data_IF_740058502975
#
_entry.id   IF_740058502975
#
_cell.length_a   1.000
_cell.length_b   1.000
_cell.length_c   1.000
_cell.angle_alpha   90.00
_cell.angle_beta   90.00
_cell.angle_gamma   90.00
#
_symmetry.space_group_name_H-M   'P 1'
#
loop_
_entity.id
_entity.type
_entity.pdbx_description
1 polymer ?
#
# COMPACT_ATOMS: atom_id res chain seq x y z
N UNK A 1 -9.44 31.20 -15.36
CA UNK A 1 -10.09 30.04 -15.58
C UNK A 1 -9.74 29.63 -16.97
N UNK A 2 -10.54 30.94 -17.95
CA UNK A 2 -10.16 30.52 -19.44
C UNK A 2 -9.00 30.35 -20.02
N UNK A 3 -7.92 31.76 -19.05
CA UNK A 3 -6.87 31.32 -19.76
C UNK A 3 -5.55 30.17 -19.73
N UNK A 4 -6.00 29.65 -18.32
CA UNK A 4 -5.37 28.66 -17.76
C UNK A 4 -5.68 27.55 -18.70
N UNK A 5 -7.24 27.09 -18.72
CA UNK A 5 -7.51 26.16 -20.18
C UNK A 5 -7.26 26.16 -21.44
N UNK A 6 -6.95 27.27 -21.88
CA UNK A 6 -6.01 27.72 -23.12
C UNK A 6 -4.59 27.34 -23.11
N UNK A 7 -4.04 27.47 -22.57
CA UNK A 7 -2.66 27.38 -21.93
C UNK A 7 -2.24 26.28 -21.78
N UNK A 8 -3.09 25.18 -21.31
CA UNK A 8 -3.00 23.57 -20.94
C UNK A 8 -3.15 23.05 -22.35
N UNK A 9 -4.35 23.62 -23.07
CA UNK A 9 -4.53 22.68 -24.45
C UNK A 9 -3.68 23.24 -25.04
N UNK A 10 -2.72 24.75 -25.51
CA UNK A 10 -1.67 24.45 -26.43
C UNK A 10 -0.59 23.36 -25.86
N UNK A 11 -0.60 23.61 -24.53
CA UNK A 11 0.92 22.56 -24.62
C UNK A 11 0.95 21.44 -24.92
N UNK A 12 -0.51 20.85 -24.52
CA UNK A 12 -0.88 19.37 -24.49
C UNK A 12 -0.79 19.07 -26.28
N UNK A 13 -0.83 19.97 -27.04
CA UNK A 13 -1.01 20.12 -28.32
C UNK A 13 0.69 20.33 -28.76
N UNK A 14 1.24 20.92 -28.47
CA UNK A 14 2.65 20.78 -28.38
C UNK A 14 3.02 19.95 -28.37
N UNK A 15 2.99 19.00 -27.10
CA UNK A 15 3.74 17.90 -26.69
C UNK A 15 3.44 16.58 -27.32
N UNK A 16 2.31 16.92 -27.90
CA UNK A 16 1.93 15.74 -28.63
C UNK A 16 2.32 15.75 -30.03
N UNK A 17 2.58 17.10 -30.75
CA UNK A 17 3.72 17.00 -32.07
C UNK A 17 5.10 16.42 -31.61
N UNK A 18 5.73 16.96 -31.12
CA UNK A 18 6.68 16.72 -30.47
C UNK A 18 7.18 15.41 -30.00
N UNK A 19 6.24 14.47 -29.39
CA UNK A 19 6.37 13.39 -29.16
C UNK A 19 6.44 12.71 -30.09
N UNK A 20 5.46 12.70 -31.04
CA UNK A 20 5.11 12.65 -32.48
C UNK A 20 5.89 12.25 -33.34
N UNK A 21 6.65 13.45 -33.79
CA UNK A 21 8.05 13.80 -34.33
C UNK A 21 9.29 12.88 -33.70
N UNK A 22 9.27 12.60 -32.39
CA UNK A 22 10.24 12.16 -31.63
C UNK A 22 10.33 10.69 -32.25
N UNK A 23 8.94 10.40 -31.79
CA UNK A 23 8.78 8.37 -32.81
C UNK A 23 9.16 8.54 -33.77
N UNK A 24 8.89 9.29 -35.16
CA UNK A 24 8.95 9.35 -36.22
C UNK A 24 10.40 9.05 -36.60
N UNK A 25 11.32 9.97 -35.83
CA UNK A 25 13.07 9.75 -35.99
C UNK A 25 13.52 8.42 -35.39
N UNK A 26 13.02 8.39 -34.12
CA UNK A 26 12.95 6.99 -33.44
C UNK A 26 12.15 5.70 -32.68
N UNK A 27 11.57 5.17 -33.70
CA UNK A 27 10.17 3.94 -33.21
C UNK A 27 10.64 3.00 -32.07
N UNK A 28 11.53 3.18 -31.27
CA UNK A 28 12.01 2.47 -29.98
C UNK A 28 12.19 3.62 -28.78
N UNK A 29 11.92 4.82 -29.02
CA UNK A 29 11.91 5.84 -28.29
C UNK A 29 11.26 5.66 -27.50
N UNK A 30 11.04 5.47 -25.54
CA UNK A 30 10.06 4.97 -24.64
C UNK A 30 9.41 6.28 -24.52
N UNK A 31 10.41 6.99 -24.18
CA UNK A 31 9.88 8.75 -23.42
C UNK A 31 9.34 9.31 -24.46
N UNK A 32 9.32 9.40 -26.03
CA UNK A 32 8.52 9.65 -26.63
C UNK A 32 6.89 8.96 -26.95
N UNK A 33 6.76 7.72 -26.58
CA UNK A 33 5.96 7.07 -26.31
C UNK A 33 4.82 7.45 -25.09
N UNK A 34 5.51 7.38 -24.01
CA UNK A 34 5.50 8.00 -22.20
C UNK A 34 4.78 9.68 -22.46
N UNK A 35 5.21 10.43 -23.18
CA UNK A 35 5.01 11.61 -23.46
C UNK A 35 3.55 11.83 -24.15
N UNK A 36 3.64 10.72 -25.18
CA UNK A 36 2.22 10.89 -26.06
C UNK A 36 1.00 10.15 -25.18
N UNK A 37 1.39 9.07 -24.17
CA UNK A 37 0.63 8.55 -23.59
C UNK A 37 -0.17 9.48 -22.60
N UNK A 38 0.80 10.42 -22.43
CA UNK A 38 0.43 10.98 -21.00
C UNK A 38 -1.00 12.13 -21.56
N UNK A 39 -0.46 12.63 -22.92
CA UNK A 39 -1.11 13.42 -23.79
C UNK A 39 -2.73 12.86 -23.73
N UNK A 40 -2.62 11.75 -24.23
CA UNK A 40 -3.40 11.09 -24.92
C UNK A 40 -4.49 10.77 -23.25
N UNK A 41 -3.87 10.97 -21.81
CA UNK A 41 -4.73 10.26 -20.75
C UNK A 41 -5.25 12.05 -20.22
N UNK A 42 -4.24 12.79 -20.65
CA UNK A 42 -5.32 14.00 -20.14
C UNK A 42 -6.17 14.47 -21.03
N UNK A 43 -6.27 14.23 -22.03
CA UNK A 43 -7.88 14.56 -23.25
C UNK A 43 -9.00 13.53 -23.21
N UNK A 44 -8.45 12.46 -22.23
CA UNK A 44 -9.40 10.77 -21.79
C UNK A 44 -9.26 10.00 -23.14
N UNK A 45 -8.69 10.03 -24.31
CA UNK A 45 -7.91 9.07 -24.93
C UNK A 45 -7.31 7.97 -24.56
N UNK A 46 -8.13 7.26 -22.91
CA UNK A 46 -7.78 6.24 -22.55
C UNK A 46 -6.84 4.76 -23.45
N UNK A 47 -7.67 4.60 -24.48
CA UNK A 47 -7.34 3.63 -25.42
C UNK A 47 -5.96 4.08 -26.26
N UNK A 48 -5.47 5.21 -27.06
CA UNK A 48 -4.24 5.29 -27.29
C UNK A 48 -3.43 5.50 -26.24
N UNK A 49 -3.59 6.14 -25.10
CA UNK A 49 -2.82 6.17 -24.02
C UNK A 49 -2.37 4.41 -23.36
N UNK A 50 -3.39 3.72 -23.48
CA UNK A 50 -2.60 2.50 -23.02
C UNK A 50 -1.81 1.81 -23.80
N UNK A 51 -2.03 2.13 -25.13
CA UNK A 51 -1.40 1.61 -26.61
C UNK A 51 0.08 1.90 -26.56
N UNK A 52 -0.03 3.35 -26.11
CA UNK A 52 1.48 4.00 -26.20
C UNK A 52 2.16 3.67 -25.05
N UNK A 53 1.61 3.38 -23.77
CA UNK A 53 2.47 3.09 -22.58
C UNK A 53 2.47 1.52 -22.73
N UNK A 54 2.30 0.55 -23.72
CA UNK A 54 2.55 -0.77 -23.90
C UNK A 54 3.79 -0.44 -24.67
N UNK A 55 3.76 0.33 -25.75
CA UNK A 55 5.17 0.87 -26.14
C UNK A 55 6.44 1.28 -25.59
N UNK A 56 6.07 1.94 -24.55
CA UNK A 56 7.04 2.05 -23.36
C UNK A 56 7.55 0.33 -22.51
N UNK A 57 6.95 -0.16 -22.58
CA UNK A 57 6.92 -1.55 -21.55
C UNK A 57 7.59 -2.34 -22.85
N UNK A 58 7.57 -2.12 -24.10
CA UNK A 58 8.02 -3.40 -25.21
C UNK A 58 9.40 -2.68 -25.32
N UNK A 59 9.94 -1.91 -24.95
CA UNK A 59 11.09 -0.95 -25.36
C UNK A 59 12.46 -0.36 -24.40
N UNK A 60 11.70 -0.78 -23.13
CA UNK A 60 12.25 -0.51 -21.85
C UNK A 60 12.58 -1.80 -20.83
N UNK A 61 13.70 -1.83 -20.12
CA UNK A 61 13.62 -2.80 -19.38
C UNK A 61 13.51 -3.08 -18.30
N UNK A 62 12.91 -4.73 -17.72
CA UNK A 62 11.90 -5.17 -16.67
C UNK A 62 12.98 -3.96 -15.65
N UNK A 63 11.37 -3.63 -14.63
CA UNK A 63 12.00 -2.54 -13.27
C UNK A 63 12.77 -1.38 -13.89
N UNK A 64 13.23 -0.87 -15.24
CA UNK A 64 13.45 0.64 -15.31
C UNK A 64 12.62 1.54 -14.66
N UNK A 65 12.67 2.46 -14.30
CA UNK A 65 11.92 3.75 -14.18
C UNK A 65 10.39 4.10 -15.09
N UNK A 66 11.14 4.10 -15.89
CA UNK A 66 9.82 4.01 -17.01
C UNK A 66 9.19 3.13 -17.83
N UNK A 67 9.00 1.77 -16.70
CA UNK A 67 8.24 0.23 -17.38
C UNK A 67 7.98 0.09 -16.43
N UNK A 68 8.09 0.87 -15.16
CA UNK A 68 7.17 0.97 -13.25
C UNK A 68 6.25 1.92 -13.89
N UNK A 69 6.67 2.94 -14.01
CA UNK A 69 5.85 4.40 -14.44
C UNK A 69 4.35 3.81 -15.63
N UNK A 70 4.99 3.54 -16.40
CA UNK A 70 3.63 2.54 -18.05
C UNK A 70 2.93 1.92 -17.29
N UNK A 71 3.68 0.90 -16.38
CA UNK A 71 2.55 -0.12 -15.59
C UNK A 71 1.68 0.46 -14.68
N UNK A 72 2.19 1.58 -14.28
CA UNK A 72 1.08 2.49 -13.28
C UNK A 72 0.55 2.78 -13.87
N UNK A 73 0.62 3.41 -14.76
CA UNK A 73 -0.28 4.28 -15.63
C UNK A 73 -1.36 3.54 -16.12
N UNK A 74 -0.74 2.52 -17.37
CA UNK A 74 -2.08 1.22 -17.13
C UNK A 74 -3.03 0.78 -16.15
N UNK A 75 -2.43 0.58 -15.26
CA UNK A 75 -3.33 -0.19 -14.08
C UNK A 75 -4.23 0.85 -13.60
N UNK A 76 -4.10 2.19 -13.58
CA UNK A 76 -4.52 3.58 -12.85
C UNK A 76 -5.68 3.61 -13.79
N UNK A 77 -5.47 3.86 -15.46
CA UNK A 77 -6.24 3.81 -16.49
C UNK A 77 -7.37 2.38 -16.22
N UNK A 78 -7.08 1.33 -16.44
CA UNK A 78 -8.15 0.32 -15.72
C UNK A 78 -8.58 0.76 -14.32
N UNK A 79 -8.06 0.68 -13.86
CA UNK A 79 -8.82 1.41 -12.43
C UNK A 79 -10.13 2.18 -12.52
N UNK A 80 -9.78 2.92 -13.71
CA UNK A 80 -10.77 4.28 -14.24
C UNK A 80 -11.67 3.56 -14.61
N UNK A 81 -11.56 2.79 -15.46
CA UNK A 81 -12.35 2.36 -16.35
C UNK A 81 -13.36 1.04 -15.20
N UNK A 82 -13.05 0.88 -14.02
CA UNK A 82 -13.41 0.16 -13.35
C UNK A 82 -13.58 -1.81 -13.48
N UNK A 83 -12.32 -1.95 -14.32
CA UNK A 83 -11.78 -3.00 -14.46
C UNK A 83 -10.63 -3.69 -13.43
N UNK A 84 -11.08 -3.40 -12.14
CA UNK A 84 -10.07 -4.14 -10.89
C UNK A 84 -9.16 -5.44 -11.33
N UNK A 85 -9.57 -6.06 -11.90
CA UNK A 85 -8.79 -7.17 -12.27
C UNK A 85 -7.93 -7.10 -13.13
N UNK A 86 -7.97 -6.02 -14.56
CA UNK A 86 -6.76 -5.63 -15.33
C UNK A 86 -5.48 -5.03 -14.58
N UNK A 87 -6.50 -3.73 -13.42
CA UNK A 87 -5.45 -2.93 -12.86
C UNK A 87 -4.74 -3.97 -11.85
N UNK A 88 -4.96 -4.64 -11.37
CA UNK A 88 -4.66 -5.35 -9.86
C UNK A 88 -3.09 -6.05 -10.98
N UNK A 89 -3.25 -6.55 -12.05
CA UNK A 89 -2.25 -7.41 -12.94
C UNK A 89 -0.99 -6.14 -13.09
N UNK A 90 -1.72 -5.22 -13.23
CA UNK A 90 -0.45 -4.08 -13.71
C UNK A 90 0.25 -3.51 -12.60
N UNK A 91 -0.80 -3.43 -11.95
CA UNK A 91 0.21 -2.69 -10.31
C UNK A 91 1.05 -4.28 -10.10
N UNK A 92 0.50 -5.60 -9.90
CA UNK A 92 1.69 -6.46 -9.42
C UNK A 92 2.99 -6.53 -10.41
N UNK A 93 2.85 -6.04 -11.51
CA UNK A 93 4.32 -5.76 -12.30
C UNK A 93 4.94 -4.38 -11.89
N UNK A 94 4.39 -3.48 -11.20
CA UNK A 94 5.28 -2.54 -10.63
C UNK A 94 5.52 -2.99 -9.10
N UNK A 95 4.41 -3.68 -8.19
CA UNK A 95 5.00 -4.20 -6.77
C UNK A 95 6.39 -5.78 -7.03
N UNK A 96 6.52 -6.10 -8.37
CA UNK A 96 7.66 -7.09 -8.94
C UNK A 96 8.63 -6.37 -8.41
N UNK A 97 8.41 -5.34 -9.06
CA UNK A 97 9.99 -4.53 -9.26
C UNK A 97 10.07 -3.62 -7.85
N UNK A 98 9.55 -3.65 -6.44
CA UNK A 98 9.78 -2.84 -5.52
C UNK A 98 8.50 -1.99 -5.51
N UNK A 99 7.89 -1.42 -6.43
CA UNK A 99 6.90 -0.51 -6.00
C UNK A 99 5.98 -0.42 -4.71
N UNK A 100 6.26 0.04 -3.87
CA UNK A 100 5.75 0.15 -2.59
C UNK A 100 4.12 0.50 -2.86
N UNK A 101 4.00 1.83 -3.46
CA UNK A 101 2.67 2.42 -3.46
C UNK A 101 1.38 1.83 -4.26
N UNK A 102 2.24 0.95 -5.85
CA UNK A 102 1.04 -0.10 -6.44
C UNK A 102 0.72 -1.73 -5.23
N UNK A 103 1.69 -1.90 -4.61
CA UNK A 103 1.45 -2.49 -3.10
C UNK A 103 -0.08 -2.63 -2.74
N UNK A 104 0.11 -1.04 -2.20
CA UNK A 104 -1.28 -0.52 -1.61
C UNK A 104 -2.33 -0.52 -2.58
N UNK A 105 -2.19 0.05 -3.68
CA UNK A 105 -3.12 -0.14 -4.41
C UNK A 105 -3.71 -1.33 -4.75
N UNK A 106 -3.60 -2.73 -5.26
CA UNK A 106 -3.82 -3.61 -5.50
C UNK A 106 -4.94 -3.80 -4.24
N UNK A 107 -4.10 -3.85 -2.80
CA UNK A 107 -4.76 -4.02 -1.36
C UNK A 107 -5.69 -3.35 -1.43
N UNK A 108 -6.10 -2.34 -1.88
CA UNK A 108 -7.35 -1.20 -1.60
C UNK A 108 -8.31 -1.68 -2.46
N UNK A 109 -8.17 -1.42 -4.11
CA UNK A 109 -8.80 -2.59 -4.96
C UNK A 109 -9.18 -3.89 -5.17
N UNK A 110 -8.44 -5.01 -4.28
CA UNK A 110 -8.66 -6.18 -3.88
C UNK A 110 -10.22 -6.44 -2.77
N UNK A 111 -9.95 -5.12 -1.90
CA UNK A 111 -10.93 -5.35 -1.01
C UNK A 111 -12.23 -4.34 -0.59
N UNK A 112 -12.35 -3.66 -1.91
CA UNK A 112 -13.81 -3.07 -2.37
C UNK A 112 -14.52 -1.75 -1.62
N UNK A 113 -13.04 -1.64 -1.04
CA UNK A 113 -13.63 0.11 -0.21
C UNK A 113 -13.47 -0.66 1.21
N UNK A 114 -13.25 -1.89 1.85
CA UNK A 114 -13.25 -2.27 3.34
C UNK A 114 -11.86 -2.70 3.73
N UNK A 115 -11.38 -2.13 4.37
CA UNK A 115 -9.91 -1.65 5.15
C UNK A 115 -10.01 -3.81 5.84
N UNK A 116 -9.33 -4.38 5.27
CA UNK A 116 -9.16 -5.53 6.41
C UNK A 116 -8.06 -5.96 6.89
N UNK A 117 -8.27 -6.06 8.04
CA UNK A 117 -6.31 -6.40 9.24
C UNK A 117 -5.35 -6.58 8.51
N UNK A 118 -5.49 -7.21 6.98
CA UNK A 118 -4.55 -7.79 6.16
C UNK A 118 -3.89 -6.91 5.36
N UNK A 119 -4.21 -5.82 5.15
CA UNK A 119 -4.04 -4.53 4.29
C UNK A 119 -2.93 -3.50 5.29
N UNK A 120 -3.09 -3.67 6.64
CA UNK A 120 -2.81 -2.62 7.59
C UNK A 120 -1.22 -3.19 7.85
N UNK A 121 -0.77 -4.27 7.54
CA UNK A 121 0.61 -4.54 8.34
C UNK A 121 1.42 -4.39 7.20
N UNK A 122 1.57 -4.54 5.78
CA UNK A 122 2.72 -4.57 5.31
C UNK A 122 4.43 -4.87 5.86
N UNK A 123 4.20 -6.20 5.58
CA UNK A 123 5.36 -6.83 6.32
C UNK A 123 6.25 -7.33 4.77
N UNK A 124 6.81 -6.30 4.23
CA UNK A 124 7.62 -6.53 3.10
C UNK A 124 8.72 -7.16 3.26
N UNK A 125 8.75 -8.51 3.17
CA UNK A 125 10.46 -9.22 2.93
C UNK A 125 11.27 -9.45 1.17
N UNK A 126 11.39 -8.33 0.73
CA UNK A 126 12.57 -8.41 -0.02
C UNK A 126 14.11 -8.53 1.27
N UNK A 127 15.02 -9.62 0.98
CA UNK A 127 16.11 -9.60 1.66
C UNK A 127 16.18 -9.88 3.65
N UNK A 128 14.73 -10.05 3.54
CA UNK A 128 14.73 -10.45 5.36
C UNK A 128 14.98 -9.45 6.04
N UNK A 129 14.86 -8.57 5.97
CA UNK A 129 14.29 -7.53 6.88
C UNK A 129 13.27 -6.86 6.63
N UNK A 130 12.38 -6.63 8.19
CA UNK A 130 11.51 -6.04 8.21
C UNK A 130 11.59 -4.73 8.70
N UNK A 131 10.83 -3.93 8.00
CA UNK A 131 10.81 -2.14 8.16
C UNK A 131 9.61 -2.10 8.98
N UNK A 132 9.89 -1.86 10.87
CA UNK A 132 8.38 -1.15 11.12
C UNK A 132 8.16 0.14 10.76
N UNK A 133 6.90 0.19 10.66
CA UNK A 133 5.97 1.67 10.57
C UNK A 133 5.27 1.50 11.46
N UNK A 134 4.99 2.93 11.62
CA UNK A 134 4.26 3.66 12.85
C UNK A 134 2.76 3.01 12.62
N UNK A 135 2.36 3.01 11.18
CA UNK A 135 1.13 2.00 10.96
C UNK A 135 1.05 0.94 11.81
N UNK A 136 2.03 0.25 11.54
CA UNK A 136 2.13 -1.34 11.90
C UNK A 136 1.86 -1.34 13.46
N UNK A 137 2.64 -0.44 13.90
CA UNK A 137 2.43 -0.69 15.22
C UNK A 137 0.91 -0.38 16.28
N UNK A 138 0.17 0.44 15.58
CA UNK A 138 -1.07 0.55 15.68
C UNK A 138 -1.94 -0.47 15.53
N UNK A 139 -1.59 -1.13 14.68
CA UNK A 139 -2.48 -2.51 14.35
C UNK A 139 -1.56 -3.68 14.44
N UNK A 140 -0.77 -4.10 15.34
CA UNK A 140 -0.35 -4.74 15.98
C UNK A 140 -1.23 -4.79 17.71
N UNK A 141 -1.69 -3.58 18.23
CA UNK A 141 -2.34 -3.41 19.03
C UNK A 141 -3.64 -3.96 19.33
N UNK A 142 -4.02 -3.65 17.95
CA UNK A 142 -5.72 -3.80 17.89
C UNK A 142 -5.78 -5.20 17.53
N UNK A 143 -4.43 -6.03 17.20
CA UNK A 143 -4.72 -7.70 17.07
C UNK A 143 -4.74 -8.24 18.50
N UNK A 144 -3.57 -7.60 19.46
CA UNK A 144 -3.66 -7.70 20.76
C UNK A 144 -4.84 -7.95 21.62
N UNK A 145 -5.50 -6.56 21.62
CA UNK A 145 -6.99 -6.99 21.90
C UNK A 145 -7.74 -7.85 21.61
N UNK A 146 -8.01 -7.99 20.38
CA UNK A 146 -9.28 -8.78 19.36
C UNK A 146 -8.72 -10.23 20.19
N UNK A 147 -7.13 -10.47 20.25
CA UNK A 147 -7.08 -11.54 20.78
C UNK A 147 -7.50 -11.85 22.33
N UNK A 148 -7.12 -10.57 23.01
CA UNK A 148 -7.52 -10.83 24.60
C UNK A 148 -8.94 -10.94 24.75
N UNK A 149 -9.86 -10.50 23.55
CA UNK A 149 -11.47 -11.17 23.77
C UNK A 149 -11.51 -12.47 22.96
N UNK A 150 -11.15 -13.21 22.25
CA UNK A 150 -10.97 -14.72 22.05
C UNK A 150 -10.38 -15.52 22.29
N UNK A 151 -9.04 -15.64 22.29
CA UNK A 151 -8.50 -16.76 22.71
C UNK A 151 -7.01 -16.71 23.75
N UNK A 152 -6.95 -15.38 24.22
CA UNK A 152 -5.37 -14.91 24.73
C UNK A 152 -4.51 -15.71 24.70
N UNK A 153 -4.22 -16.21 22.98
CA UNK A 153 -2.45 -16.46 22.53
C UNK A 153 -2.38 -15.59 21.37
N UNK A 154 -1.90 -15.16 21.56
CA UNK A 154 -1.08 -13.69 20.73
C UNK A 154 -1.04 -14.45 19.80
N UNK A 155 0.27 -15.94 19.93
CA UNK A 155 0.78 -16.36 18.10
C UNK A 155 -0.51 -16.76 17.29
N UNK A 156 -1.58 -17.40 17.98
CA UNK A 156 -2.24 -18.18 17.13
C UNK A 156 -3.12 -17.01 16.52
N UNK A 157 -3.34 -15.88 17.31
CA UNK A 157 -4.35 -14.62 16.49
C UNK A 157 -3.74 -13.31 15.48
N UNK A 158 -2.38 -13.91 15.60
CA UNK A 158 -1.38 -13.16 15.32
C UNK A 158 -1.10 -14.04 13.51
N UNK A 159 -0.96 -15.68 13.68
CA UNK A 159 -0.98 -16.27 12.38
C UNK A 159 -2.32 -16.39 11.99
N UNK A 160 -3.66 -16.39 12.54
CA UNK A 160 -5.33 -16.34 11.83
C UNK A 160 -4.90 -14.70 10.84
N UNK A 161 -4.67 -13.86 11.64
CA UNK A 161 -4.55 -12.73 10.43
C UNK A 161 -3.53 -12.48 9.29
N UNK A 162 -2.64 -13.62 9.39
CA UNK A 162 -1.78 -13.93 7.59
C UNK A 162 -0.43 -13.37 7.96
N UNK A 163 -0.18 -13.48 9.41
CA UNK A 163 1.12 -13.29 9.82
C UNK A 163 2.26 -14.54 9.90
N UNK A 164 3.32 -14.76 9.15
CA UNK A 164 3.74 -15.79 8.91
C UNK A 164 4.82 -16.33 10.37
N UNK A 165 4.78 -17.13 10.58
CA UNK A 165 5.43 -17.66 11.80
C UNK A 165 7.10 -17.18 12.18
N UNK A 166 7.86 -17.66 10.58
CA UNK A 166 9.11 -16.66 10.51
C UNK A 166 9.17 -15.82 11.24
N UNK A 167 8.01 -14.29 10.70
CA UNK A 167 8.25 -13.25 11.20
C UNK A 167 8.00 -13.01 11.97
N UNK A 168 7.02 -13.71 12.82
CA UNK A 168 6.64 -13.90 14.39
C UNK A 168 8.02 -14.17 15.28
N UNK A 169 8.72 -14.90 14.89
CA UNK A 169 10.10 -15.45 15.56
C UNK A 169 10.89 -13.77 15.38
N UNK A 170 11.18 -13.72 14.36
CA UNK A 170 12.00 -12.04 13.74
C UNK A 170 11.46 -10.93 14.72
N UNK A 171 9.93 -10.70 15.06
CA UNK A 171 9.65 -10.04 16.28
C UNK A 171 10.22 -10.06 16.91
N UNK A 172 9.90 -11.51 17.85
CA UNK A 172 10.49 -11.59 19.02
C UNK A 172 11.86 -12.09 19.67
N UNK A 173 12.81 -11.66 18.24
CA UNK A 173 14.16 -11.51 18.81
C UNK A 173 14.85 -10.19 18.48
N UNK A 174 14.21 -9.54 17.81
CA UNK A 174 14.77 -8.08 16.85
C UNK A 174 13.66 -6.94 17.45
N UNK A 175 12.73 -6.94 17.99
CA UNK A 175 11.81 -6.01 18.36
C UNK A 175 11.23 -6.89 19.95
N UNK A 176 11.66 -7.23 20.76
CA UNK A 176 11.00 -8.04 22.02
C UNK A 176 10.29 -6.87 22.93
N UNK A 177 10.64 -5.79 22.67
CA UNK A 177 9.74 -4.47 23.84
C UNK A 177 8.15 -4.39 22.78
N UNK A 178 8.36 -4.68 21.57
CA UNK A 178 7.24 -4.66 20.87
C UNK A 178 6.21 -5.73 21.17
N UNK A 179 6.64 -6.94 20.61
CA UNK A 179 6.03 -8.18 21.31
C UNK A 179 5.53 -8.48 22.74
N UNK A 180 6.27 -8.00 23.68
CA UNK A 180 6.15 -7.97 25.51
C UNK A 180 5.02 -7.45 25.32
N UNK A 181 4.67 -6.46 24.94
CA UNK A 181 3.73 -4.97 25.42
C UNK A 181 2.57 -6.21 24.75
N UNK A 182 2.30 -6.23 23.30
CA UNK A 182 1.70 -6.83 22.51
C UNK A 182 0.84 -8.10 23.41
N UNK A 183 1.95 -9.16 23.86
CA UNK A 183 1.65 -10.56 24.45
C UNK A 183 0.76 -10.24 26.03
N UNK A 184 1.61 -8.81 26.59
CA UNK A 184 0.65 -8.35 27.82
C UNK A 184 -0.60 -8.17 27.54
N UNK A 185 -0.98 -7.27 26.82
CA UNK A 185 -2.41 -6.40 26.20
C UNK A 185 -2.85 -7.68 26.16
N UNK A 186 -2.77 -8.44 25.19
CA UNK A 186 -3.65 -10.12 24.56
C UNK A 186 -4.06 -11.06 26.47
N UNK A 187 -3.22 -10.84 27.21
CA UNK A 187 -3.14 -11.36 27.96
C UNK A 187 -4.41 -10.88 29.38
N UNK A 188 -4.28 -9.66 29.05
CA UNK A 188 -4.87 -8.27 30.05
C UNK A 188 -4.63 -7.92 30.63
N UNK A 189 -3.14 -7.76 31.02
CA UNK A 189 -2.08 -6.67 32.03
C UNK A 189 -2.56 -5.10 31.36
N UNK A 190 -3.12 -4.58 32.54
CA UNK A 190 -3.36 -2.50 32.58
C UNK A 190 -2.09 -2.00 32.31
N UNK A 191 -1.60 -2.08 31.07
CA UNK A 191 -0.07 -1.09 30.69
C UNK A 191 1.19 -1.68 31.16
N UNK A 192 1.71 -2.61 31.22
CA UNK A 192 2.93 -3.10 31.94
C UNK A 192 3.93 -1.92 31.43
N UNK A 193 4.34 -1.62 32.30
CA UNK A 193 5.59 -1.18 32.77
C UNK A 193 6.96 -1.29 31.80
N UNK A 194 6.81 -1.52 30.51
CA UNK A 194 7.97 -2.56 29.54
C UNK A 194 8.56 -1.08 28.81
N UNK A 195 10.18 -1.25 28.74
CA UNK A 195 10.76 -0.30 28.22
C UNK A 195 10.65 -0.13 26.87
N UNK A 196 10.31 0.82 26.11
CA UNK A 196 9.88 1.26 24.83
C UNK A 196 10.79 2.36 24.49
N UNK A 197 11.70 1.86 23.32
CA UNK A 197 12.11 3.21 22.83
C UNK A 197 12.20 4.46 22.43
N UNK A 198 12.98 5.05 22.44
CA UNK A 198 12.68 6.69 22.81
C UNK A 198 11.65 7.35 21.10
N UNK A 199 12.25 6.71 20.28
CA UNK A 199 11.52 6.90 18.62
C UNK A 199 10.21 6.42 18.66
N UNK A 200 9.98 5.39 19.44
CA UNK A 200 8.70 4.74 19.31
C UNK A 200 7.63 4.63 20.46
N UNK A 201 8.28 5.79 21.61
CA UNK A 201 7.09 6.04 23.00
C UNK A 201 6.02 6.16 22.52
N UNK A 202 5.52 7.86 21.69
CA UNK A 202 4.67 8.62 21.25
C UNK A 202 3.35 7.94 20.51
N UNK A 203 4.30 6.99 19.38
CA UNK A 203 3.27 6.03 18.88
C UNK A 203 2.45 4.88 19.20
N UNK A 204 3.53 4.15 20.42
CA UNK A 204 3.08 3.36 21.58
C UNK A 204 2.12 3.97 22.15
N UNK A 205 2.21 5.50 22.99
CA UNK A 205 1.21 5.50 24.05
C UNK A 205 0.01 6.10 23.16
N UNK A 206 -0.32 6.08 21.85
CA UNK A 206 -0.99 6.80 21.21
C UNK A 206 -2.00 5.48 20.87
N UNK A 207 -1.35 4.31 20.14
CA UNK A 207 -1.80 3.11 20.27
C UNK A 207 -2.46 2.25 21.42
N UNK A 208 -1.88 2.53 22.76
CA UNK A 208 -2.47 2.24 24.07
C UNK A 208 -3.85 3.11 24.00
N UNK A 209 -4.12 4.18 24.03
CA UNK A 209 -5.08 4.77 24.28
C UNK A 209 -6.24 4.67 23.24
N UNK A 210 -5.50 4.74 21.95
CA UNK A 210 -7.05 3.56 21.33
C UNK A 210 -6.89 2.36 21.54
N UNK A 211 -6.10 1.42 21.96
CA UNK A 211 -6.94 0.50 22.32
C UNK A 211 -7.58 0.31 23.78
N UNK A 212 -7.10 1.13 24.55
CA UNK A 212 -8.49 1.45 26.51
C UNK A 212 -9.52 2.23 26.20
N UNK A 213 -9.39 3.01 24.63
CA UNK A 213 -10.85 3.30 23.99
C UNK A 213 -11.80 2.14 23.70
N UNK A 214 -11.06 1.19 22.78
CA UNK A 214 -11.51 0.36 22.51
C UNK A 214 -12.02 -0.91 23.30
N UNK A 215 -11.33 -1.39 24.00
CA UNK A 215 -11.37 -2.03 25.46
C UNK A 215 -12.81 -1.30 26.24
N UNK A 216 -13.29 -0.11 26.52
CA UNK A 216 -13.91 0.26 27.14
C UNK A 216 -15.09 0.58 26.43
N UNK A 217 -15.25 0.07 24.96
CA UNK A 217 -16.39 0.04 24.59
C UNK A 217 -16.89 -1.09 23.87
N UNK A 218 -16.36 -2.19 23.98
CA UNK A 218 -16.34 -3.12 24.39
C UNK A 218 -16.72 -4.28 25.64
N UNK A 219 -16.14 -3.33 26.59
CA UNK A 219 -16.45 -3.46 28.11
C UNK A 219 -18.10 -3.48 28.10
N UNK A 220 -18.69 -2.22 27.14
CA UNK A 220 -19.97 -1.85 27.86
C UNK A 220 -21.11 -2.86 27.00
N UNK A 221 -20.97 -3.35 25.86
CA UNK A 221 -21.47 -4.25 25.17
C UNK A 221 -21.16 -5.67 25.30
N UNK A 222 -20.26 -6.15 25.87
CA UNK A 222 -20.20 -6.82 26.71
C UNK A 222 -21.45 -7.25 28.38
N UNK A 223 -21.11 -6.43 28.78
CA UNK A 223 -22.25 -6.63 30.16
C UNK A 223 -23.35 -5.72 29.96
N UNK A 224 -23.94 -5.45 28.74
CA UNK A 224 -25.13 -5.45 28.20
C UNK A 224 -25.79 -6.73 27.66
N UNK A 225 -24.70 -7.42 27.43
CA UNK A 225 -25.00 -8.62 26.67
C UNK A 225 -25.03 -10.34 27.63
N UNK A 226 -25.18 -10.40 28.74
CA UNK A 226 -25.59 -10.70 30.28
C UNK A 226 -27.02 -10.69 31.00
#
# INVERSE_FOLDING_TARGET
NRSVTNEKLGRLEEQYKDSSAAINIDKRFANAYFKRANVYKEIADLKNAISDYQKVIENETVCSQNYIDANFNIAYIYNLLNNSNKAVEYYKKCADCGDYESSELIISILNGNKPTLLNELHLIHSSGFYLLKKSHIRNFFKVAIQTRLESGRLDSSLIKVGIPNKLIKCIKKDTPWLYNNLDAISKGESRPFLKVPAEWRYTVYDAWISAESMLSIYGRFFDLAR
#
